data_IF_773719712797
#
_entry.id   IF_773719712797
#
_cell.length_a   1.000
_cell.length_b   1.000
_cell.length_c   1.000
_cell.angle_alpha   90.00
_cell.angle_beta   90.00
_cell.angle_gamma   90.00
#
_symmetry.space_group_name_H-M   'P 1'
#
loop_
_entity.id
_entity.type
_entity.pdbx_description
1 polymer ?
#
# COMPACT_ATOMS: atom_id res chain seq x y z
N UNK A 1 25.03 -17.73 5.63
CA UNK A 1 24.85 -19.63 5.68
C UNK A 1 23.59 -19.76 5.25
N UNK A 2 22.92 -20.34 3.90
CA UNK A 2 21.89 -20.65 3.69
C UNK A 2 20.87 -20.89 4.70
N UNK A 3 20.11 -20.49 5.44
CA UNK A 3 18.76 -21.00 6.33
C UNK A 3 18.38 -22.19 5.43
N UNK A 4 18.37 -23.46 5.68
CA UNK A 4 18.05 -24.92 5.60
C UNK A 4 16.22 -24.60 5.04
N UNK A 5 15.49 -23.25 5.51
CA UNK A 5 14.18 -23.24 5.45
C UNK A 5 14.00 -23.45 4.39
N UNK A 6 11.92 -23.74 4.20
CA UNK A 6 11.18 -23.29 3.07
C UNK A 6 11.21 -21.89 2.71
N UNK A 7 10.91 -21.58 1.65
CA UNK A 7 10.96 -20.25 1.20
C UNK A 7 9.20 -20.29 1.24
N UNK A 8 9.02 -19.26 1.67
CA UNK A 8 7.22 -18.49 1.67
C UNK A 8 7.52 -16.84 1.49
N UNK A 9 5.99 -16.75 0.05
CA UNK A 9 6.25 -15.68 -0.15
C UNK A 9 4.52 -15.11 0.49
N UNK A 10 4.44 -14.17 1.19
CA UNK A 10 3.01 -13.35 1.94
C UNK A 10 2.83 -12.15 1.18
N UNK A 11 1.48 -12.52 0.65
CA UNK A 11 1.26 -11.29 0.37
C UNK A 11 0.11 -10.48 1.62
N UNK A 12 0.27 -9.56 2.41
CA UNK A 12 -0.47 -8.79 3.62
C UNK A 12 -1.34 -7.68 2.08
N UNK A 13 -2.45 -8.44 2.46
CA UNK A 13 -4.07 -7.40 2.21
C UNK A 13 -3.89 -6.40 2.79
N UNK A 14 -5.05 -5.22 2.08
CA UNK A 14 -5.57 -3.97 2.76
C UNK A 14 -5.50 -4.02 4.40
N UNK A 15 -6.29 -5.08 4.66
CA UNK A 15 -6.68 -5.05 5.98
C UNK A 15 -5.57 -5.09 7.21
N UNK A 16 -3.97 -5.10 6.68
CA UNK A 16 -3.04 -5.62 7.22
C UNK A 16 -2.21 -3.78 7.39
N UNK A 17 -2.65 -3.46 6.92
CA UNK A 17 -2.53 -1.41 7.21
C UNK A 17 -3.46 -0.78 7.90
N UNK A 18 -5.01 -1.17 6.87
CA UNK A 18 -6.30 -0.28 7.39
C UNK A 18 -6.62 -0.98 7.72
N UNK A 19 -7.43 -1.30 9.48
CA UNK A 19 -8.42 -1.84 9.98
C UNK A 19 -9.48 -1.61 9.24
N UNK A 20 -9.87 -0.57 9.46
CA UNK A 20 -11.27 -0.02 8.70
C UNK A 20 -11.39 1.22 8.92
N UNK A 21 -12.73 1.95 8.26
CA UNK A 21 -12.67 3.42 8.34
C UNK A 21 -12.34 4.32 9.35
N UNK A 22 -12.48 4.05 10.53
CA UNK A 22 -12.20 4.57 11.66
C UNK A 22 -10.49 4.81 11.82
N UNK A 23 -10.05 4.10 11.51
CA UNK A 23 -8.70 3.99 11.53
C UNK A 23 -7.80 3.74 10.30
N UNK A 24 -7.73 5.70 10.03
CA UNK A 24 -7.10 5.43 8.56
C UNK A 24 -5.41 6.24 9.05
N UNK A 25 -5.31 6.78 9.84
CA UNK A 25 -4.42 7.50 10.32
C UNK A 25 -3.30 7.04 10.16
N UNK A 26 -2.18 7.72 9.60
CA UNK A 26 -0.50 7.09 10.25
C UNK A 26 -0.30 6.25 11.22
N UNK A 27 -0.32 6.58 12.31
CA UNK A 27 -0.23 5.83 13.53
C UNK A 27 -0.76 4.60 13.58
N UNK A 28 -2.30 4.43 12.94
CA UNK A 28 -3.28 3.77 12.96
C UNK A 28 -2.55 2.44 11.89
N UNK A 29 -2.00 2.93 10.90
CA UNK A 29 -1.23 2.43 9.57
C UNK A 29 -0.23 1.46 10.53
N UNK A 30 0.65 2.18 11.60
CA UNK A 30 2.06 1.67 12.11
C UNK A 30 1.22 0.53 13.08
N UNK A 31 0.62 1.02 13.93
CA UNK A 31 -0.22 -0.36 14.41
C UNK A 31 -0.89 -1.49 14.24
N UNK A 32 -1.41 -1.30 12.90
CA UNK A 32 -1.86 -2.52 12.41
C UNK A 32 -0.68 -3.26 11.37
N UNK A 33 0.32 -2.85 10.89
CA UNK A 33 1.49 -3.35 10.50
C UNK A 33 2.48 -3.52 11.72
N UNK A 34 2.49 -2.82 12.50
CA UNK A 34 2.85 -3.98 14.05
C UNK A 34 2.19 -5.24 14.53
N UNK A 35 0.70 -5.43 14.18
CA UNK A 35 0.39 -6.46 15.00
C UNK A 35 0.40 -7.53 13.51
N UNK A 36 0.46 -7.10 11.80
CA UNK A 36 0.69 -8.12 11.01
C UNK A 36 2.15 -8.87 11.10
N UNK A 37 2.99 -7.75 11.50
CA UNK A 37 4.85 -8.44 11.40
C UNK A 37 4.74 -9.46 12.46
N UNK A 38 3.96 -9.39 13.65
CA UNK A 38 4.10 -10.02 14.76
C UNK A 38 3.56 -11.70 14.17
N UNK A 39 2.63 -11.49 13.15
CA UNK A 39 2.75 -12.93 12.63
C UNK A 39 3.31 -13.65 11.71
N UNK A 40 4.17 -12.73 10.95
CA UNK A 40 5.25 -12.80 10.02
C UNK A 40 6.40 -13.18 11.02
N UNK A 41 6.71 -12.59 12.23
CA UNK A 41 7.72 -13.45 13.33
C UNK A 41 7.35 -14.55 13.21
N UNK A 42 6.40 -14.90 13.46
CA UNK A 42 5.44 -16.22 14.14
C UNK A 42 6.35 -17.63 13.14
N UNK A 43 6.10 -16.96 11.50
CA UNK A 43 6.63 -18.07 10.82
C UNK A 43 8.36 -18.23 10.54
N UNK A 44 8.89 -16.89 10.99
CA UNK A 44 10.42 -16.84 10.77
C UNK A 44 11.11 -17.90 11.64
N UNK A 45 10.40 -17.55 12.89
CA UNK A 45 10.40 -18.58 14.05
C UNK A 45 10.14 -20.38 14.09
N UNK A 46 9.04 -20.34 13.10
CA UNK A 46 8.89 -21.85 12.61
C UNK A 46 10.17 -22.15 11.61
N UNK A 47 10.90 -21.24 11.05
CA UNK A 47 11.70 -22.06 10.45
C UNK A 47 11.86 -21.30 8.61
N UNK A 48 10.37 -20.29 8.81
CA UNK A 48 10.66 -20.11 7.46
C UNK A 48 11.30 -18.85 7.06
N UNK A 49 11.94 -18.90 5.58
CA UNK A 49 12.39 -17.68 5.01
C UNK A 49 11.32 -16.89 4.21
N UNK A 50 10.89 -15.67 4.44
CA UNK A 50 9.50 -14.98 4.33
C UNK A 50 10.14 -14.08 3.21
N UNK A 51 9.46 -14.04 1.89
CA UNK A 51 9.75 -12.99 1.80
C UNK A 51 8.01 -12.06 1.45
N UNK A 52 8.21 -10.95 1.91
CA UNK A 52 6.94 -10.18 2.04
C UNK A 52 6.39 -9.26 0.95
N UNK A 53 5.50 -8.97 0.42
CA UNK A 53 4.58 -8.56 -0.37
C UNK A 53 3.18 -7.11 -0.24
N UNK A 54 3.19 -6.54 -0.69
CA UNK A 54 2.19 -5.83 -0.03
C UNK A 54 1.21 -5.31 -1.18
N UNK A 55 -0.24 -5.15 -0.85
CA UNK A 55 -0.60 -3.97 -1.64
C UNK A 55 -0.67 -2.11 -1.31
N UNK A 56 -0.93 -1.48 -1.75
CA UNK A 56 -1.00 -0.04 -1.53
C UNK A 56 -1.75 0.48 -2.06
N UNK A 57 -3.74 0.33 -1.99
CA UNK A 57 -4.20 0.82 -2.65
C UNK A 57 -4.73 2.15 -2.10
N UNK A 58 -5.23 2.01 -0.60
CA UNK A 58 -5.53 3.16 0.27
C UNK A 58 -4.21 4.48 0.09
N UNK A 59 -3.32 3.72 0.53
CA UNK A 59 -1.79 4.57 0.86
C UNK A 59 -1.90 5.22 -0.84
N UNK A 60 -1.19 4.61 -2.12
CA UNK A 60 -1.44 5.51 -2.89
C UNK A 60 -2.55 6.58 -3.36
N UNK A 61 -3.55 6.09 -3.33
CA UNK A 61 -4.57 6.93 -3.05
C UNK A 61 -4.67 8.18 -2.16
N UNK A 62 -4.13 8.22 -0.78
CA UNK A 62 -4.17 9.12 0.10
C UNK A 62 -2.55 10.15 -0.54
N UNK A 63 -1.87 9.50 -0.97
CA UNK A 63 -0.51 10.23 -1.97
C UNK A 63 -0.78 10.96 -3.07
N UNK A 64 -1.60 10.79 -3.77
CA UNK A 64 -2.57 11.00 -4.95
C UNK A 64 -3.02 12.64 -4.49
N UNK A 65 -3.87 12.08 -3.37
CA UNK A 65 -4.93 13.11 -3.12
C UNK A 65 -4.09 14.26 -2.49
N UNK A 66 -3.07 14.43 -1.70
CA UNK A 66 -2.33 15.56 -0.86
C UNK A 66 -1.49 15.67 -2.19
N UNK A 67 -1.14 15.16 -3.26
CA UNK A 67 -0.44 16.01 -5.04
C UNK A 67 -1.50 17.11 -5.00
N UNK A 68 -2.98 16.51 -5.30
CA UNK A 68 -3.80 17.06 -6.01
C UNK A 68 -4.42 18.58 -5.39
N UNK A 69 -4.32 18.24 -4.01
CA UNK A 69 -4.66 19.34 -3.00
C UNK A 69 -3.41 20.31 -3.32
N UNK A 70 -2.30 19.91 -3.22
CA UNK A 70 -1.16 20.82 -2.98
C UNK A 70 -0.71 21.59 -4.63
N UNK A 71 -1.52 21.11 -5.46
CA UNK A 71 -1.53 21.22 -7.17
C UNK A 71 -1.62 23.14 -7.24
N UNK A 72 -1.87 23.77 -6.78
CA UNK A 72 -1.71 25.10 -6.78
C UNK A 72 -0.70 25.70 -6.27
N UNK A 73 0.51 25.48 -5.35
CA UNK A 73 1.76 25.57 -5.06
C UNK A 73 2.73 25.02 -5.43
N UNK A 74 2.39 23.17 -5.95
CA UNK A 74 3.35 22.57 -6.09
C UNK A 74 3.17 21.68 -7.42
N UNK A 75 3.67 21.15 -8.45
CA UNK A 75 3.50 20.40 -9.44
C UNK A 75 2.91 18.78 -9.10
N UNK A 76 2.04 18.39 -9.59
CA UNK A 76 1.23 16.66 -9.03
C UNK A 76 2.72 16.00 -9.35
N UNK A 77 2.53 14.96 -8.72
CA UNK A 77 3.34 13.59 -8.99
C UNK A 77 2.66 12.68 -9.37
N UNK A 78 3.19 12.12 -10.64
CA UNK A 78 2.66 11.29 -11.16
C UNK A 78 2.58 9.86 -9.94
N UNK A 79 1.32 8.87 -10.86
CA UNK A 79 1.10 7.78 -10.06
C UNK A 79 2.02 6.59 -10.15
N UNK A 80 2.90 6.59 -10.62
CA UNK A 80 4.00 5.34 -11.04
C UNK A 80 5.10 5.70 -9.66
N UNK A 81 5.44 7.33 -10.01
CA UNK A 81 6.31 8.07 -8.79
C UNK A 81 5.39 8.00 -6.98
N UNK A 82 4.14 8.27 -6.97
CA UNK A 82 3.32 7.88 -5.51
C UNK A 82 2.94 6.26 -5.33
N UNK A 83 3.64 5.21 -6.67
CA UNK A 83 3.70 3.55 -6.46
C UNK A 83 5.05 3.46 -5.73
N UNK A 84 5.83 4.53 -5.98
CA UNK A 84 7.32 4.31 -5.16
C UNK A 84 7.49 4.36 -3.91
N UNK A 85 7.11 5.78 -3.98
CA UNK A 85 6.82 6.58 -2.69
C UNK A 85 6.31 5.43 -1.47
N UNK A 86 4.97 4.84 -1.86
CA UNK A 86 4.05 4.26 -0.94
C UNK A 86 4.82 2.54 -0.82
N UNK A 87 6.03 2.35 -1.59
CA UNK A 87 6.69 1.09 -1.40
C UNK A 87 8.01 2.06 -0.53
N UNK A 88 8.14 2.56 -0.14
CA UNK A 88 9.07 3.61 0.81
C UNK A 88 8.37 3.23 2.11
N UNK A 89 7.94 3.98 2.10
CA UNK A 89 6.70 4.67 3.42
C UNK A 89 6.19 3.13 3.52
N UNK A 90 5.83 2.06 3.57
CA UNK A 90 5.30 0.79 3.84
C UNK A 90 6.03 0.06 4.17
N UNK A 91 7.15 0.03 3.40
CA UNK A 91 8.21 -1.05 3.69
C UNK A 91 9.03 -0.87 5.04
N UNK A 92 9.07 0.78 5.03
CA UNK A 92 9.96 1.56 5.76
C UNK A 92 9.34 0.81 7.55
N UNK A 93 8.16 1.11 7.41
CA UNK A 93 6.96 0.77 8.42
C UNK A 93 7.34 -0.85 8.75
N UNK A 94 6.97 -1.80 7.80
CA UNK A 94 7.18 -2.98 7.62
C UNK A 94 8.76 -3.52 8.55
N UNK A 95 9.47 -3.01 8.07
CA UNK A 95 11.35 -3.25 8.54
C UNK A 95 10.95 -2.70 10.39
N UNK A 96 10.49 -1.50 10.29
CA UNK A 96 10.43 -0.88 11.39
C UNK A 96 9.83 -1.89 12.83
N UNK A 97 8.53 -2.20 12.36
CA UNK A 97 8.21 -3.46 12.84
C UNK A 97 8.26 -4.17 13.27
N UNK A 98 8.79 -5.08 12.36
CA UNK A 98 9.30 -6.52 12.50
C UNK A 98 10.88 -6.48 12.99
N UNK A 99 11.60 -5.30 12.27
CA UNK A 99 12.53 -5.22 13.35
C UNK A 99 12.48 -4.97 15.19
N UNK A 100 11.78 -4.51 15.39
CA UNK A 100 11.41 -4.08 16.42
C UNK A 100 10.88 -5.42 17.50
N UNK A 101 10.00 -6.31 16.31
CA UNK A 101 9.48 -7.56 17.25
C UNK A 101 10.68 -8.28 17.52
N UNK A 102 11.71 -8.78 16.16
CA UNK A 102 12.95 -9.46 16.16
C UNK A 102 13.63 -8.98 17.45
N UNK A 103 14.05 -7.74 17.88
CA UNK A 103 14.76 -7.52 19.03
C UNK A 103 13.53 -7.71 20.37
N UNK A 104 12.80 -8.27 20.44
CA UNK A 104 11.92 -8.26 21.58
C UNK A 104 11.82 -10.30 21.64
N UNK A 105 12.03 -10.86 20.48
CA UNK A 105 12.18 -12.23 20.27
C UNK A 105 13.50 -12.79 20.68
N UNK A 106 14.71 -11.90 20.57
CA UNK A 106 16.17 -11.95 20.28
C UNK A 106 16.38 -12.93 19.07
N UNK A 107 15.71 -12.35 17.35
CA UNK A 107 15.80 -12.74 16.65
C UNK A 107 16.97 -12.19 16.41
N UNK A 108 18.63 -12.83 15.32
CA UNK A 108 19.15 -11.52 15.08
C UNK A 108 19.01 -11.91 13.78
N UNK A 109 18.11 -11.60 12.85
CA UNK A 109 17.83 -11.38 11.14
C UNK A 109 18.00 -10.13 10.54
N UNK A 110 18.53 -9.42 9.85
CA UNK A 110 17.85 -8.11 9.38
C UNK A 110 16.81 -8.10 8.17
N UNK A 111 16.19 -6.84 7.95
CA UNK A 111 14.58 -6.70 7.59
C UNK A 111 14.79 -5.98 6.53
N UNK A 112 14.98 -6.08 5.23
CA UNK A 112 15.37 -4.90 4.36
C UNK A 112 14.04 -4.85 2.91
N UNK A 113 13.57 -4.23 2.36
CA UNK A 113 12.33 -3.27 1.46
C UNK A 113 13.58 -2.67 0.99
N UNK A 114 12.62 -3.19 -0.46
CA UNK A 114 13.35 -3.13 -1.67
C UNK A 114 12.53 -2.39 -2.73
N UNK A 115 13.07 -1.28 -3.18
CA UNK A 115 12.06 -0.67 -4.29
C UNK A 115 11.92 -1.58 -5.28
N UNK A 116 11.30 -1.84 -6.34
CA UNK A 116 10.87 -3.00 -7.22
C UNK A 116 9.79 -2.31 -8.01
N UNK A 117 10.47 -2.38 -9.35
CA UNK A 117 9.95 -2.10 -10.37
C UNK A 117 9.21 -3.87 -10.98
N UNK A 118 8.13 -3.48 -12.01
CA UNK A 118 7.41 -4.41 -12.44
C UNK A 118 6.87 -4.12 -14.16
N UNK A 119 7.44 -4.69 -14.76
CA UNK A 119 7.19 -4.31 -16.46
C UNK A 119 6.07 -4.89 -16.38
N UNK A 120 5.71 -3.85 -17.49
CA UNK A 120 3.85 -4.36 -17.72
C UNK A 120 3.54 -4.00 -19.64
N UNK A 121 3.01 -4.77 -20.00
CA UNK A 121 2.62 -4.59 -21.75
C UNK A 121 2.34 -3.00 -21.51
N UNK A 122 2.87 -2.16 -22.51
CA UNK A 122 2.54 -0.92 -22.85
C UNK A 122 0.96 -1.10 -23.77
N UNK A 123 0.68 -2.08 -24.39
CA UNK A 123 -0.55 -2.25 -25.15
C UNK A 123 -1.83 -2.80 -23.76
N UNK A 124 -1.42 -2.78 -22.93
CA UNK A 124 -2.62 -3.64 -22.26
C UNK A 124 -3.96 -3.36 -21.85
N UNK A 125 -5.46 -3.56 -21.96
CA UNK A 125 -6.08 -2.85 -22.64
C UNK A 125 -6.30 -2.14 -21.13
N UNK A 126 -6.47 -2.16 -20.10
CA UNK A 126 -6.47 -1.92 -18.69
C UNK A 126 -5.82 -0.02 -19.05
N UNK A 127 -4.95 0.17 -19.50
CA UNK A 127 -4.64 1.78 -19.99
C UNK A 127 -5.83 2.20 -20.71
N UNK A 128 -6.66 1.81 -21.44
CA UNK A 128 -7.63 2.57 -22.21
C UNK A 128 -9.47 2.42 -21.45
N UNK A 129 -8.81 1.10 -20.49
CA UNK A 129 -10.48 1.29 -19.48
C UNK A 129 -9.73 0.63 -18.34
N UNK A 130 -9.33 1.36 -16.93
CA UNK A 130 -9.08 1.55 -16.06
C UNK A 130 -10.18 0.58 -15.30
N UNK A 131 -9.69 0.09 -14.57
CA UNK A 131 -10.80 -1.61 -13.40
C UNK A 131 -10.45 -1.40 -12.07
N UNK A 132 -8.64 -0.41 -11.89
CA UNK A 132 -8.71 -0.33 -10.26
C UNK A 132 -8.82 0.60 -9.73
N UNK A 133 -9.85 1.21 -8.41
CA UNK A 133 -10.23 1.77 -8.04
C UNK A 133 -9.04 2.34 -7.03
N UNK A 134 -8.25 3.69 -7.07
CA UNK A 134 -7.31 4.31 -6.19
C UNK A 134 -8.07 5.11 -5.66
N UNK A 135 -7.46 5.94 -4.45
CA UNK A 135 -8.11 6.99 -3.45
C UNK A 135 -8.87 6.99 -2.65
N UNK A 136 -9.59 7.73 -1.51
CA UNK A 136 -11.01 8.17 -0.97
C UNK A 136 -12.17 7.83 -1.71
N UNK A 137 -13.46 7.61 -0.97
CA UNK A 137 -14.41 7.35 -1.36
C UNK A 137 -15.03 8.64 -1.74
N UNK A 138 -15.46 8.63 -2.89
CA UNK A 138 -16.45 10.80 -3.33
C UNK A 138 -17.69 10.20 -3.25
N UNK A 139 -18.57 11.23 -2.79
CA UNK A 139 -20.03 11.27 -3.01
C UNK A 139 -19.96 11.60 -4.57
N UNK A 140 -21.22 11.14 -5.19
CA UNK A 140 -21.87 10.91 -6.47
C UNK A 140 -21.26 12.49 -6.71
N UNK A 141 -22.10 13.63 -5.84
CA UNK A 141 -22.01 15.09 -6.44
C UNK A 141 -20.21 15.75 -6.80
N UNK A 142 -19.72 14.99 -6.31
CA UNK A 142 -18.38 15.17 -6.02
C UNK A 142 -17.08 14.78 -7.20
N UNK A 143 -18.01 13.29 -7.56
CA UNK A 143 -17.50 12.24 -8.39
C UNK A 143 -18.18 13.21 -9.67
N UNK A 144 -19.32 13.54 -10.21
CA UNK A 144 -18.77 14.44 -11.34
C UNK A 144 -18.83 15.47 -11.27
N UNK A 145 -18.21 16.47 -9.90
CA UNK A 145 -17.51 17.59 -10.37
C UNK A 145 -16.03 17.01 -10.77
N UNK A 146 -15.53 15.84 -10.24
CA UNK A 146 -13.86 16.01 -10.82
C UNK A 146 -14.09 15.08 -12.08
N UNK A 147 -15.31 14.46 -12.37
CA UNK A 147 -15.56 14.38 -13.65
C UNK A 147 -15.25 15.32 -14.98
N UNK A 148 -16.45 16.34 -15.20
CA UNK A 148 -16.56 17.55 -15.23
C UNK A 148 -15.29 18.62 -15.28
N UNK A 149 -14.37 18.86 -14.07
CA UNK A 149 -13.08 19.72 -13.81
C UNK A 149 -11.86 19.15 -14.10
N UNK A 150 -11.79 17.99 -14.13
CA UNK A 150 -10.27 17.11 -14.04
C UNK A 150 -10.44 15.93 -15.44
N UNK A 151 -11.22 15.48 -15.68
CA UNK A 151 -11.99 14.66 -17.10
C UNK A 151 -11.19 13.27 -16.08
N UNK A 152 -11.97 12.40 -14.98
CA UNK A 152 -11.56 11.61 -14.16
C UNK A 152 -12.21 10.88 -14.74
N UNK A 153 -11.91 9.13 -15.01
CA UNK A 153 -12.49 8.08 -14.93
C UNK A 153 -12.83 7.98 -13.55
N UNK A 154 -14.30 8.10 -13.02
CA UNK A 154 -14.62 7.80 -11.92
C UNK A 154 -15.52 6.37 -11.89
N UNK A 155 -15.53 5.51 -10.94
CA UNK A 155 -16.38 4.10 -11.17
C UNK A 155 -16.91 4.39 -9.69
N UNK A 156 -18.61 3.52 -9.67
CA UNK A 156 -19.16 3.37 -8.26
C UNK A 156 -18.47 2.17 -7.70
N UNK A 157 -18.30 1.93 -6.62
CA UNK A 157 -17.98 0.77 -5.61
C UNK A 157 -18.82 0.69 -4.77
N UNK A 158 -19.59 -0.31 -4.80
CA UNK A 158 -20.45 -1.31 -4.70
C UNK A 158 -21.71 -0.64 -3.40
N UNK A 159 -22.19 0.71 -3.28
CA UNK A 159 -22.53 1.08 -2.47
C UNK A 159 -21.72 1.98 -1.58
N UNK A 160 -20.23 1.88 -1.85
CA UNK A 160 -19.41 2.72 -0.53
C UNK A 160 -19.04 4.01 -0.76
N UNK A 161 -19.57 4.35 -2.64
CA UNK A 161 -19.39 5.72 -2.94
C UNK A 161 -18.58 5.47 -4.57
N UNK A 162 -17.91 6.18 -5.07
CA UNK A 162 -17.43 6.76 -5.93
C UNK A 162 -16.17 7.01 -5.88
N UNK A 163 -14.95 5.75 -7.18
CA UNK A 163 -13.77 6.14 -6.90
C UNK A 163 -12.98 6.61 -8.20
N UNK A 164 -11.90 7.01 -8.54
CA UNK A 164 -11.11 6.76 -9.51
C UNK A 164 -10.58 5.63 -10.11
#
# INVERSE_FOLDING_TARGET
MATNGKLAVVAVGGNSLILDSKHQTVPDQYDAAARTMAHIADMIEAGYNVVITHGNGPQVGFILLRSEIARSQIHPVPLDSCGADTQGAIGYNFQMALGNEFKKRGIKKPVVTVVTQVLVDKNDPSFKKPSKPIGQFYTEAEAKERIAKDGWDMVEDAGRGWRR
#
